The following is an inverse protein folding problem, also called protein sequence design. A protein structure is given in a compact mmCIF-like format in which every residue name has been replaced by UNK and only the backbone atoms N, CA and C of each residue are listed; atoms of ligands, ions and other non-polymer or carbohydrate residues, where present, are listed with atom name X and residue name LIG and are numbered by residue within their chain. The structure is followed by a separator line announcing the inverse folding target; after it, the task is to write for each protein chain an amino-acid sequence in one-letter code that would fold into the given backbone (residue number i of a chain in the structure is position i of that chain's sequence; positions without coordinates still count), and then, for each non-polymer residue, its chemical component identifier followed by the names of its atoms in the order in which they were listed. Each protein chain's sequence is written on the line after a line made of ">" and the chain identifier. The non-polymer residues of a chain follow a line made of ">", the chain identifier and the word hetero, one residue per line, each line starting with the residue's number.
data_IF_933261473479
#
_entry.id   IF_933261473479
#
_cell.length_a   1.000
_cell.length_b   1.000
_cell.length_c   1.000
_cell.angle_alpha   90.00
_cell.angle_beta   90.00
_cell.angle_gamma   90.00
#
_symmetry.space_group_name_H-M   'P 1'
#
loop_
_entity.id
_entity.type
_entity.pdbx_description
1 polymer ?
#
# COMPACT_ATOMS: atom_id res chain seq x y z
N UNK A 1 -30.01 -10.99 10.45
CA UNK A 1 -29.46 -11.98 9.67
C UNK A 1 -28.78 -11.74 8.50
N UNK A 2 -29.13 -10.91 7.78
CA UNK A 2 -28.87 -10.35 6.08
C UNK A 2 -27.52 -9.18 6.37
N UNK A 3 -27.92 -8.16 7.61
CA UNK A 3 -27.14 -7.24 7.89
C UNK A 3 -25.39 -7.88 8.69
N UNK A 4 -25.63 -9.23 8.98
CA UNK A 4 -23.86 -9.75 9.70
C UNK A 4 -23.41 -10.69 8.54
N UNK A 5 -24.12 -10.96 7.63
CA UNK A 5 -23.65 -11.82 6.43
C UNK A 5 -23.11 -11.29 5.35
N UNK A 6 -23.45 -9.42 5.33
CA UNK A 6 -23.15 -8.71 3.96
C UNK A 6 -21.85 -8.16 5.11
N UNK A 7 -21.99 -7.88 6.22
CA UNK A 7 -20.52 -7.41 6.84
C UNK A 7 -19.49 -8.54 7.16
N UNK A 8 -19.95 -9.55 6.98
CA UNK A 8 -18.81 -10.67 7.19
C UNK A 8 -18.72 -11.18 5.42
N UNK A 9 -19.07 -11.04 4.30
CA UNK A 9 -18.78 -10.84 3.31
C UNK A 9 -17.58 -9.64 2.61
N UNK A 10 -17.94 -8.93 3.32
CA UNK A 10 -16.80 -7.42 3.22
C UNK A 10 -15.52 -7.31 3.95
N UNK A 11 -15.45 -8.07 5.52
CA UNK A 11 -14.57 -8.48 5.99
C UNK A 11 -13.58 -9.77 5.42
N UNK A 12 -14.37 -10.50 4.53
CA UNK A 12 -13.69 -11.86 3.76
C UNK A 12 -12.63 -11.05 2.62
N UNK A 13 -13.55 -10.43 2.21
CA UNK A 13 -12.93 -9.66 1.01
C UNK A 13 -11.35 -9.12 0.87
N UNK A 14 -11.80 -8.02 2.10
CA UNK A 14 -10.91 -6.98 2.83
C UNK A 14 -9.50 -7.91 3.54
N UNK A 15 -9.60 -9.29 4.04
CA UNK A 15 -8.87 -9.88 4.25
C UNK A 15 -8.16 -10.39 3.03
N UNK A 16 -8.85 -10.80 2.05
CA UNK A 16 -8.12 -11.59 0.78
C UNK A 16 -7.68 -10.51 -0.12
N UNK A 17 -8.02 -9.17 -0.11
CA UNK A 17 -7.05 -8.30 -0.75
C UNK A 17 -6.00 -7.27 -0.01
N UNK A 18 -6.10 -7.35 1.41
CA UNK A 18 -4.65 -7.09 1.86
C UNK A 18 -4.07 -8.30 1.85
N UNK A 19 -4.43 -9.47 1.92
CA UNK A 19 -3.03 -10.27 1.64
C UNK A 19 -2.30 -10.37 0.44
N UNK A 20 -3.18 -10.13 -0.38
CA UNK A 20 -2.64 -10.09 -2.03
C UNK A 20 -2.17 -8.73 -1.89
N UNK A 21 -2.35 -7.89 -1.42
CA UNK A 21 -1.71 -6.55 -1.15
C UNK A 21 -0.13 -6.81 -1.17
N UNK A 22 -0.65 -7.17 0.44
CA UNK A 22 1.17 -7.30 1.30
C UNK A 22 1.71 -7.95 0.32
N UNK A 23 1.55 -9.41 -0.15
CA UNK A 23 2.22 -10.44 -0.84
C UNK A 23 3.09 -9.67 -2.26
N UNK A 24 2.03 -8.76 -2.66
CA UNK A 24 3.15 -8.23 -3.98
C UNK A 24 3.39 -7.09 -3.50
N UNK A 25 3.13 -6.22 -2.64
CA UNK A 25 3.75 -4.89 -2.57
C UNK A 25 5.15 -4.83 -2.26
N UNK A 26 5.10 -5.79 -1.28
CA UNK A 26 7.06 -6.18 -0.60
C UNK A 26 7.41 -6.52 -1.27
N UNK A 27 6.98 -7.25 -2.72
CA UNK A 27 8.48 -7.90 -3.58
C UNK A 27 8.37 -6.34 -4.72
N UNK A 28 8.06 -5.20 -4.33
CA UNK A 28 8.37 -4.23 -5.29
C UNK A 28 10.05 -3.94 -5.40
N UNK A 29 10.58 -4.39 -4.39
CA UNK A 29 11.90 -3.48 -4.58
C UNK A 29 12.69 -5.11 -5.20
N UNK A 30 12.36 -6.05 -4.90
CA UNK A 30 13.04 -7.74 -5.74
C UNK A 30 12.47 -6.98 -7.20
N UNK A 31 11.61 -7.05 -7.27
CA UNK A 31 10.88 -6.90 -8.96
C UNK A 31 11.34 -5.64 -9.55
N UNK A 32 11.97 -4.28 -8.36
CA UNK A 32 12.59 -3.07 -9.41
C UNK A 32 13.71 -3.74 -9.63
N UNK A 33 14.75 -4.47 -8.51
CA UNK A 33 15.87 -5.16 -8.88
C UNK A 33 15.75 -5.95 -10.42
N UNK A 34 14.77 -6.81 -10.41
CA UNK A 34 15.14 -7.33 -11.37
C UNK A 34 15.14 -6.94 -13.01
N UNK A 35 13.84 -5.90 -13.09
CA UNK A 35 13.42 -5.08 -13.97
C UNK A 35 14.94 -3.96 -14.22
N UNK A 36 15.44 -3.84 -13.98
CA UNK A 36 16.51 -2.75 -13.76
C UNK A 36 17.45 -3.46 -14.27
N UNK A 37 17.83 -4.38 -13.49
CA UNK A 37 18.94 -5.42 -14.31
C UNK A 37 18.66 -5.91 -15.23
N UNK A 38 17.45 -6.70 -16.16
CA UNK A 38 16.68 -6.65 -17.53
C UNK A 38 16.75 -5.85 -18.21
N UNK A 39 16.60 -4.52 -17.97
CA UNK A 39 17.26 -3.54 -18.95
C UNK A 39 18.63 -2.74 -19.20
N UNK A 40 19.31 -3.41 -18.27
CA UNK A 40 20.82 -3.13 -18.46
C UNK A 40 20.98 -1.28 -17.53
N UNK A 41 20.35 -1.07 -16.91
CA UNK A 41 20.01 0.27 -16.09
C UNK A 41 20.50 0.09 -15.02
N UNK A 42 20.83 -0.69 -13.86
CA UNK A 42 21.40 -1.20 -12.69
C UNK A 42 22.45 -0.54 -12.03
N UNK A 43 23.64 -0.14 -12.94
CA UNK A 43 25.11 -0.08 -12.87
C UNK A 43 25.51 1.38 -12.96
N UNK A 44 24.42 2.63 -13.35
CA UNK A 44 25.06 3.52 -13.72
C UNK A 44 25.54 4.14 -11.88
N UNK A 45 26.86 4.13 -11.63
CA UNK A 45 27.47 5.51 -10.52
C UNK A 45 27.21 6.77 -10.55
N UNK A 46 26.19 7.10 -10.25
CA UNK A 46 25.63 8.62 -10.27
C UNK A 46 23.92 8.62 -10.66
N UNK A 47 23.59 7.80 -11.74
CA UNK A 47 22.26 7.70 -12.39
C UNK A 47 20.89 6.76 -12.86
N UNK A 48 21.70 5.79 -11.52
CA UNK A 48 20.54 4.42 -11.62
C UNK A 48 19.36 4.47 -10.83
N UNK A 49 19.44 5.37 -9.67
CA UNK A 49 18.35 5.86 -8.78
C UNK A 49 17.38 6.25 -9.51
N UNK A 50 17.87 7.32 -10.70
CA UNK A 50 16.26 7.87 -11.30
C UNK A 50 15.18 6.31 -12.25
N UNK A 51 16.05 5.60 -13.14
CA UNK A 51 15.30 4.43 -13.05
C UNK A 51 14.67 3.61 -12.54
N UNK A 52 15.71 3.22 -11.20
CA UNK A 52 14.64 2.40 -10.32
C UNK A 52 13.54 3.02 -9.59
N UNK A 53 13.73 4.41 -9.74
CA UNK A 53 12.49 5.44 -8.86
C UNK A 53 11.21 5.03 -9.89
N UNK A 54 11.59 5.47 -11.33
CA UNK A 54 10.86 5.22 -12.41
C UNK A 54 9.86 3.57 -12.54
N UNK A 55 10.93 2.84 -12.04
CA UNK A 55 10.41 1.12 -12.44
C UNK A 55 9.47 1.43 -11.00
N UNK A 56 9.61 1.45 -10.32
CA UNK A 56 9.01 1.17 -8.55
C UNK A 56 7.77 1.77 -9.09
N UNK A 57 7.60 3.48 -9.58
CA UNK A 57 6.44 4.18 -9.43
C UNK A 57 5.63 3.37 -10.79
N UNK A 58 5.62 3.35 -11.93
CA UNK A 58 5.57 2.62 -12.92
C UNK A 58 4.93 1.10 -12.06
N UNK A 59 5.48 -0.06 -11.79
CA UNK A 59 4.96 -1.07 -11.00
C UNK A 59 3.62 -1.01 -10.08
N UNK A 60 4.44 0.05 -9.01
CA UNK A 60 2.97 0.74 -7.80
C UNK A 60 1.69 1.48 -8.34
N UNK A 61 1.84 1.81 -9.68
CA UNK A 61 0.61 2.65 -10.72
C UNK A 61 0.36 1.21 -10.92
N UNK A 62 0.58 0.50 -11.65
CA UNK A 62 0.07 -0.63 -12.12
C UNK A 62 -1.05 -1.92 -11.23
N UNK A 63 0.45 -1.59 -10.63
CA UNK A 63 -0.47 -2.56 -8.42
C UNK A 63 -1.64 -1.67 -8.49
N UNK A 64 -1.54 -0.52 -8.13
CA UNK A 64 -2.96 0.00 -7.55
C UNK A 64 -3.97 0.00 -8.35
N UNK A 65 -3.24 0.16 -9.65
CA UNK A 65 -4.89 0.31 -10.97
C UNK A 65 -5.56 -0.99 -10.92
N UNK A 66 -4.83 -2.27 -10.64
CA UNK A 66 -5.30 -3.53 -10.83
C UNK A 66 -6.03 -3.66 -9.41
N UNK A 67 -5.42 -3.61 -8.08
CA UNK A 67 -6.44 -3.66 -6.63
C UNK A 67 -7.36 -2.14 -6.87
N UNK A 68 -7.77 -1.50 -7.42
CA UNK A 68 -8.30 -0.91 -7.68
C UNK A 68 -9.74 -1.52 -8.65
N UNK A 69 -9.80 -2.12 -9.48
CA UNK A 69 -10.69 -2.79 -10.16
C UNK A 69 -10.58 -4.12 -9.50
N UNK A 70 -9.83 -5.02 -8.26
CA UNK A 70 -10.37 -5.68 -7.59
C UNK A 70 -11.31 -5.34 -6.73
N UNK A 71 -11.18 -4.27 -5.78
CA UNK A 71 -11.30 -3.74 -4.66
C UNK A 71 -12.85 -3.36 -5.30
N UNK A 72 -13.58 -2.88 -6.48
CA UNK A 72 -14.51 -2.80 -6.96
C UNK A 72 -15.28 -3.71 -7.46
N UNK A 73 -14.63 -5.20 -7.87
CA UNK A 73 -15.21 -6.12 -7.97
C UNK A 73 -15.68 -7.09 -6.97
N UNK A 74 -15.19 -7.11 -6.00
CA UNK A 74 -15.54 -7.61 -4.39
C UNK A 74 -16.15 -6.90 -3.33
N UNK A 75 -16.82 -5.44 -4.22
CA UNK A 75 -17.80 -5.06 -3.42
C UNK A 75 -17.40 -3.80 -2.86
N UNK A 76 -16.39 -3.14 -3.07
CA UNK A 76 -15.66 -1.91 -2.21
C UNK A 76 -15.14 -2.39 -1.06
N UNK A 77 -13.84 -3.86 -1.76
CA UNK A 77 -13.19 -4.61 -0.57
C UNK A 77 -12.23 -3.25 -0.09
N UNK A 78 -11.24 -3.07 0.67
CA UNK A 78 -10.06 -2.53 1.11
C UNK A 78 -8.88 -2.86 1.47
N UNK A 79 -7.80 -2.51 1.56
CA UNK A 79 -6.68 -3.29 1.94
C UNK A 79 -5.70 -1.99 2.64
N UNK A 80 -6.55 -1.24 2.95
CA UNK A 80 -5.56 0.11 3.83
C UNK A 80 -6.59 0.46 4.86
N UNK A 81 -6.42 0.42 6.37
CA UNK A 81 -7.59 1.07 7.33
C UNK A 81 -7.67 2.40 7.44
N UNK A 82 -6.55 3.01 7.10
CA UNK A 82 -6.54 4.63 7.12
C UNK A 82 -7.29 4.88 5.66
N UNK A 83 -6.86 4.04 4.36
CA UNK A 83 -8.11 4.78 3.53
C UNK A 83 -9.69 4.84 3.94
N UNK A 84 -9.57 3.26 4.26
CA UNK A 84 -11.03 3.03 4.72
C UNK A 84 -11.77 3.80 5.54
N UNK A 85 -10.91 4.04 6.70
CA UNK A 85 -11.50 5.16 7.70
C UNK A 85 -11.78 6.84 7.37
N UNK A 86 -10.92 6.97 6.50
CA UNK A 86 -10.76 8.23 5.37
C UNK A 86 -11.72 8.76 4.72
N UNK A 87 -12.49 7.57 3.72
CA UNK A 87 -13.52 7.57 3.67
C UNK A 87 -15.02 7.30 4.10
N UNK A 88 -14.71 6.64 4.85
CA UNK A 88 -15.86 6.69 5.80
C UNK A 88 -16.58 7.78 6.30
N UNK A 89 -14.86 8.40 6.70
CA UNK A 89 -15.23 10.25 7.81
C UNK A 89 -15.37 11.19 6.46
N UNK A 90 -15.24 11.46 5.03
CA UNK A 90 -15.24 12.11 4.00
C UNK A 90 -16.77 11.50 3.95
N UNK A 91 -17.54 11.08 4.54
CA UNK A 91 -18.87 10.73 3.91
C UNK A 91 -19.14 9.91 2.18
N UNK A 92 -18.13 9.46 1.70
CA UNK A 92 -17.68 8.58 0.43
C UNK A 92 -18.59 7.27 0.74
N UNK A 93 -18.04 6.89 1.77
CA UNK A 93 -18.74 5.20 2.25
C UNK A 93 -19.30 5.36 3.06
N UNK A 94 -20.49 4.58 3.15
CA UNK A 94 -21.51 4.69 4.56
C UNK A 94 -21.81 3.42 5.22
N UNK A 95 -20.78 2.33 5.51
CA UNK A 95 -20.76 0.98 6.14
C UNK A 95 -21.48 1.36 7.20
N UNK A 96 -22.30 0.35 8.28
CA UNK A 96 -22.64 0.62 9.81
C UNK A 96 -21.31 0.40 10.38
N UNK A 97 -21.37 0.72 11.59
CA UNK A 97 -20.12 0.46 12.58
C UNK A 97 -19.57 -0.81 12.55
N UNK A 98 -20.76 -1.46 13.14
CA UNK A 98 -20.50 -3.14 12.77
C UNK A 98 -19.63 -3.77 12.10
N UNK A 99 -19.96 -3.50 10.60
CA UNK A 99 -19.44 -3.62 9.75
C UNK A 99 -17.82 -3.15 9.62
N UNK A 100 -17.54 -2.05 10.16
CA UNK A 100 -16.30 -1.29 10.36
C UNK A 100 -15.35 -2.68 11.21
N UNK A 101 -16.31 -2.48 12.25
CA UNK A 101 -15.52 -2.89 13.58
C UNK A 101 -14.97 -4.74 12.74
N UNK A 102 -15.51 -5.15 12.13
CA UNK A 102 -14.99 -6.49 11.58
C UNK A 102 -13.95 -6.27 10.65
N UNK A 103 -13.52 -5.10 9.79
CA UNK A 103 -12.99 -4.79 8.71
C UNK A 103 -11.96 -4.65 9.19
N UNK A 104 -11.50 -4.10 9.74
CA UNK A 104 -10.15 -3.61 10.41
C UNK A 104 -9.52 -4.70 10.96
N UNK A 105 -10.22 -5.90 11.97
CA UNK A 105 -9.00 -6.52 12.00
C UNK A 105 -9.17 -7.92 11.01
N UNK A 106 -10.02 -7.81 10.11
CA UNK A 106 -9.70 -8.79 8.91
C UNK A 106 -8.22 -8.13 7.95
N UNK A 107 -8.32 -6.94 7.65
CA UNK A 107 -7.49 -6.37 7.32
C UNK A 107 -6.03 -6.72 7.89
N UNK A 108 -6.09 -6.76 8.94
CA UNK A 108 -4.71 -7.10 9.92
C UNK A 108 -4.19 -8.79 9.52
N UNK A 109 -5.11 -9.50 9.54
CA UNK A 109 -5.04 -10.80 9.80
C UNK A 109 -4.76 -11.40 8.33
N UNK A 110 -5.32 -10.83 7.10
CA UNK A 110 -4.74 -10.29 5.53
C UNK A 110 -3.37 -10.06 5.53
N UNK A 111 -3.00 -9.18 5.68
CA UNK A 111 -1.56 -8.58 6.32
C UNK A 111 -0.52 -9.56 6.37
N UNK A 112 -0.66 -9.99 7.85
CA UNK A 112 -0.37 -10.94 8.54
C UNK A 112 -0.05 -12.37 7.81
N UNK A 113 -1.09 -12.52 7.08
CA UNK A 113 -1.10 -13.84 6.03
C UNK A 113 0.15 -13.78 4.79
N UNK A 114 -0.19 -12.13 4.03
CA UNK A 114 0.48 -11.99 3.09
C UNK A 114 1.86 -12.27 3.37
N UNK A 115 2.64 -11.35 5.02
CA UNK A 115 3.83 -11.27 4.99
C UNK A 115 4.02 -12.62 4.96
N UNK A 116 3.69 -13.43 6.26
CA UNK A 116 4.29 -15.11 6.17
C UNK A 116 4.31 -15.47 4.67
N UNK A 117 3.20 -15.42 3.78
CA UNK A 117 3.64 -15.89 2.61
C UNK A 117 4.50 -16.01 1.63
N UNK A 118 4.68 -14.05 1.50
CA UNK A 118 6.05 -13.48 1.03
C UNK A 118 7.75 -13.74 1.87
N UNK A 119 7.50 -13.90 2.81
CA UNK A 119 8.97 -14.66 3.73
C UNK A 119 9.05 -16.16 3.35
N UNK A 120 7.87 -17.16 2.58
CA UNK A 120 8.46 -18.39 1.99
C UNK A 120 8.69 -18.55 0.62
N UNK A 121 7.68 -17.55 -0.06
CA UNK A 121 7.82 -17.73 -1.31
C UNK A 121 9.02 -16.37 -1.90
N UNK A 122 9.32 -15.50 -1.46
CA UNK A 122 10.78 -15.24 -1.74
C UNK A 122 12.30 -15.55 -2.16
N UNK A 123 12.44 -15.52 -2.81
CA UNK A 123 14.04 -16.35 -3.92
C UNK A 123 14.76 -15.41 -2.84
N UNK A 124 15.95 -16.90 -2.54
CA UNK A 124 17.36 -16.22 -1.62
C UNK A 124 18.07 -15.08 -1.89
N UNK A 125 18.30 -14.97 -3.22
CA UNK A 125 18.79 -14.09 -4.18
C UNK A 125 18.41 -12.52 -3.88
N UNK A 126 16.52 -12.54 -3.18
CA UNK A 126 16.17 -11.04 -2.77
C UNK A 126 15.65 -11.14 -1.78
N UNK A 127 15.63 -12.25 -0.79
CA UNK A 127 15.51 -12.18 1.01
C UNK A 127 15.48 -10.45 1.64
N UNK A 128 17.01 -10.46 1.17
CA UNK A 128 17.64 -9.11 1.66
C UNK A 128 16.73 -8.21 1.42
N UNK A 129 15.88 -8.00 0.34
CA UNK A 129 15.19 -6.64 -0.19
C UNK A 129 13.49 -6.93 0.98
N UNK A 130 13.32 -7.92 1.47
CA UNK A 130 12.38 -7.87 2.39
C UNK A 130 12.48 -7.42 3.69
N UNK A 131 13.59 -7.48 4.50
CA UNK A 131 13.95 -6.47 5.61
C UNK A 131 14.28 -5.65 5.19
N UNK A 132 15.04 -4.65 3.88
CA UNK A 132 14.95 -3.52 3.67
C UNK A 132 13.84 -3.09 3.20
N UNK A 133 12.63 -3.11 3.23
CA UNK A 133 11.70 -3.17 2.31
C UNK A 133 10.25 -2.77 3.41
N UNK A 134 10.93 -3.54 4.66
CA UNK A 134 9.47 -3.56 5.41
C UNK A 134 9.69 -2.48 6.46
N UNK A 135 8.86 -1.84 7.40
CA UNK A 135 8.76 -0.52 8.22
C UNK A 135 10.37 -1.01 9.16
N UNK A 136 10.95 -0.22 9.71
CA UNK A 136 12.25 -0.31 10.52
C UNK A 136 12.33 1.28 11.01
N UNK A 137 11.95 0.90 12.51
CA UNK A 137 12.00 2.21 13.48
C UNK A 137 13.99 2.61 13.21
N UNK A 138 14.11 4.16 12.61
CA UNK A 138 15.80 4.26 13.15
C UNK A 138 15.51 5.23 13.65
N UNK A 139 14.77 6.21 13.85
CA UNK A 139 14.71 7.63 15.35
C UNK A 139 14.14 6.49 16.50
N UNK A 140 14.05 7.59 17.18
CA UNK A 140 13.31 6.91 19.01
C UNK A 140 11.97 6.86 18.76
N UNK A 141 10.92 6.47 19.43
CA UNK A 141 9.41 5.95 19.49
C UNK A 141 8.35 7.06 18.97
N UNK A 142 9.09 8.29 19.95
CA UNK A 142 8.18 9.57 19.99
C UNK A 142 8.31 10.22 18.70
N UNK A 143 9.50 10.37 18.14
CA UNK A 143 9.52 10.72 16.73
C UNK A 143 9.02 10.27 15.56
N UNK A 144 9.43 8.44 15.93
CA UNK A 144 8.66 7.80 14.38
C UNK A 144 7.27 7.80 15.06
N UNK A 145 6.59 7.99 15.64
CA UNK A 145 5.19 7.98 16.01
C UNK A 145 4.42 9.11 15.27
N UNK A 146 5.61 10.59 15.80
CA UNK A 146 5.30 11.80 14.82
C UNK A 146 5.05 11.49 13.46
N UNK A 147 6.70 11.09 12.91
CA UNK A 147 7.01 11.36 11.40
C UNK A 147 5.30 10.18 10.77
N UNK A 148 5.27 9.40 11.36
CA UNK A 148 4.18 8.20 10.88
C UNK A 148 2.65 9.27 10.99
N UNK A 149 2.74 9.85 11.54
CA UNK A 149 1.26 10.45 12.27
C UNK A 149 1.43 11.21 10.76
N UNK A 150 2.62 12.31 10.76
CA UNK A 150 2.29 13.21 9.19
C UNK A 150 2.43 12.75 8.11
N UNK A 151 3.25 11.60 7.87
CA UNK A 151 3.05 11.00 6.19
C UNK A 151 1.81 10.43 6.15
N UNK A 152 1.20 9.63 7.16
CA UNK A 152 0.22 9.76 6.88
C UNK A 152 -0.77 10.18 6.87
N UNK A 153 -0.80 11.24 7.61
CA UNK A 153 -1.53 12.42 7.46
C UNK A 153 -1.53 13.26 5.36
N UNK A 154 -0.55 13.23 5.38
CA UNK A 154 -0.13 13.74 4.15
C UNK A 154 -0.45 12.93 2.67
N UNK A 155 -0.28 11.88 2.89
CA UNK A 155 -0.76 10.69 1.95
C UNK A 155 -2.49 10.59 2.23
N UNK A 156 -3.05 10.63 3.26
CA UNK A 156 -4.36 10.70 3.21
C UNK A 156 -5.53 11.52 2.39
N UNK A 157 -4.45 12.80 3.21
CA UNK A 157 -5.51 14.31 2.08
C UNK A 157 -4.70 14.13 0.97
N UNK A 158 -3.80 13.83 0.44
CA UNK A 158 -3.47 13.60 -1.11
C UNK A 158 -4.21 12.74 -1.63
N UNK A 159 -4.39 11.45 -1.32
CA UNK A 159 -5.51 10.53 -1.86
C UNK A 159 -7.01 10.75 -2.02
N UNK A 160 -7.52 11.70 -0.87
CA UNK A 160 -8.36 12.09 -0.76
C UNK A 160 -8.84 13.37 -1.90
N UNK A 161 -7.74 14.43 -1.93
CA UNK A 161 -7.77 15.28 -2.79
C UNK A 161 -7.77 14.39 -4.75
N UNK A 162 -6.88 13.44 -4.77
CA UNK A 162 -6.99 13.02 -6.18
C UNK A 162 -8.05 11.88 -6.56
N UNK A 163 -8.56 11.73 -5.66
CA UNK A 163 -10.30 11.03 -6.08
C UNK A 163 -11.05 11.91 -6.24
N UNK A 164 -11.23 13.14 -5.18
CA UNK A 164 -12.59 13.85 -5.05
C UNK A 164 -12.41 14.78 -6.15
N UNK A 165 -11.15 15.29 -6.39
CA UNK A 165 -10.66 16.39 -7.44
C UNK A 165 -9.21 16.45 -8.26
N UNK A 166 -9.27 14.86 -8.72
CA UNK A 166 -8.33 14.56 -9.29
C UNK A 166 -8.69 14.23 -10.73
N UNK A 167 -7.67 13.77 -12.13
CA UNK A 167 -8.13 13.75 -13.26
C UNK A 167 -9.56 12.84 -13.36
N UNK A 168 -10.21 13.13 -14.24
CA UNK A 168 -11.18 11.85 -14.85
C UNK A 168 -10.73 10.78 -14.97
N UNK A 169 -9.71 10.68 -15.80
CA UNK A 169 -8.58 9.71 -16.25
C UNK A 169 -8.31 8.65 -15.10
N UNK A 170 -8.72 7.30 -15.20
CA UNK A 170 -8.32 6.30 -14.44
C UNK A 170 -6.62 6.02 -14.51
N UNK A 171 -6.22 5.71 -15.33
CA UNK A 171 -4.89 5.63 -15.71
C UNK A 171 -4.04 7.13 -15.09
N UNK A 172 -4.36 8.34 -15.69
CA UNK A 172 -3.48 9.13 -14.63
C UNK A 172 -3.63 9.51 -12.87
N UNK A 173 -4.89 9.02 -13.09
CA UNK A 173 -5.28 9.34 -11.32
C UNK A 173 -4.52 8.16 -10.62
N UNK A 174 -4.19 6.78 -10.96
CA UNK A 174 -3.53 5.93 -10.70
C UNK A 174 -1.65 6.17 -10.45
N UNK A 175 -1.16 6.86 -11.42
CA UNK A 175 0.13 7.70 -11.74
C UNK A 175 0.75 8.81 -10.64
N UNK A 176 -0.86 9.34 -10.62
CA UNK A 176 -0.65 10.20 -9.38
C UNK A 176 -0.50 9.83 -7.65
N UNK A 177 -1.39 9.13 -8.12
CA UNK A 177 -1.33 8.05 -6.33
C UNK A 177 0.01 7.52 -6.30
N UNK A 178 0.85 6.97 -7.23
CA UNK A 178 1.79 6.09 -7.05
C UNK A 178 3.24 7.46 -6.88
N UNK A 179 2.97 7.87 -7.38
CA UNK A 179 4.07 8.94 -7.50
C UNK A 179 3.70 10.04 -6.01
N UNK A 180 2.56 10.34 -5.47
CA UNK A 180 2.53 10.83 -4.28
C UNK A 180 3.12 9.83 -3.16
N UNK A 181 3.01 8.21 -3.35
CA UNK A 181 3.10 7.14 -2.24
C UNK A 181 4.71 7.01 -2.56
N UNK A 182 5.55 6.84 -3.60
CA UNK A 182 6.69 7.30 -3.48
C UNK A 182 7.64 7.86 -3.07
N UNK A 183 7.00 9.33 -3.21
CA UNK A 183 7.70 10.57 -3.29
C UNK A 183 7.49 10.62 -1.00
N UNK A 184 6.77 10.10 -0.68
CA UNK A 184 6.58 10.20 1.05
C UNK A 184 7.32 9.12 1.24
N UNK A 185 7.08 7.73 0.67
CA UNK A 185 8.30 6.59 0.97
C UNK A 185 10.09 6.91 1.46
N UNK A 186 9.88 8.15 -0.12
CA UNK A 186 11.32 8.36 0.20
C UNK A 186 11.97 9.08 1.28
N UNK A 187 10.73 10.09 1.53
CA UNK A 187 10.66 11.33 2.08
C UNK A 187 11.02 10.82 4.00
N UNK A 188 10.32 9.29 4.11
CA UNK A 188 9.45 8.93 5.72
C UNK A 188 11.00 7.80 5.72
N UNK A 189 11.81 7.52 4.64
CA UNK A 189 12.87 6.50 4.57
C UNK A 189 13.90 6.66 6.27
N UNK A 190 14.27 7.52 5.98
CA UNK A 190 15.14 7.89 7.09
C UNK A 190 14.74 7.80 8.41
N UNK A 191 13.00 7.88 9.19
CA UNK A 191 12.25 7.56 10.00
C UNK A 191 12.21 6.58 10.20
N UNK A 192 11.20 5.97 9.80
CA UNK A 192 10.46 4.60 10.05
C UNK A 192 10.35 3.95 8.73
N UNK A 193 10.93 4.11 7.41
CA UNK A 193 10.85 3.13 6.21
C UNK A 193 9.03 2.71 5.90
N UNK A 194 8.45 4.20 5.55
CA UNK A 194 7.14 4.39 6.31
C UNK A 194 5.95 3.63 6.03
N UNK A 195 5.17 3.24 6.48
CA UNK A 195 4.26 2.20 6.29
C UNK A 195 2.75 2.70 5.80
N UNK A 196 2.62 3.92 6.33
CA UNK A 196 1.32 4.36 5.94
C UNK A 196 0.24 4.20 6.18
N UNK A 197 0.28 2.62 6.06
CA UNK A 197 -1.31 1.66 6.54
C UNK A 197 -0.93 1.20 7.76
N UNK A 198 -1.65 0.73 9.01
CA UNK A 198 -1.57 0.19 10.24
C UNK A 198 -1.87 -1.33 10.12
N UNK A 199 -2.04 -1.79 8.77
CA UNK A 199 -2.23 -3.30 8.56
C UNK A 199 -1.19 -4.01 7.96
N UNK A 200 0.10 -2.95 7.18
CA UNK A 200 1.46 -3.52 6.68
C UNK A 200 2.66 -3.07 7.81
#
# INVERSE_FOLDING_TARGET
>A
MAMGAAAARGAAADAVVTFLWVLCASALGATTAAVTSLLGVAQEEGGGGHYALLVTASLLAALLFAFDLLCGALGGASFNPTDFAASYAAGLDSPSLFSVALRFPAQAAGAVGGALAISELMPEQYKHTLAAAGPALKVDPHTGAVAEGVLTFVITLAVLWIIVKGPRNPVLKTMLLSVSIVSLILAGAEYTGPSMNPAN
#
